data_IF_293399472505
#
_entry.id   IF_293399472505
#
_cell.length_a   1.000
_cell.length_b   1.000
_cell.length_c   1.000
_cell.angle_alpha   90.00
_cell.angle_beta   90.00
_cell.angle_gamma   90.00
#
_symmetry.space_group_name_H-M   'P 1'
#
loop_
_entity.id
_entity.type
_entity.pdbx_description
1 polymer ?
#
# COMPACT_ATOMS: atom_id res chain seq x y z
N UNK A 1 -19.85 10.13 9.25
CA UNK A 1 -19.71 8.94 8.53
C UNK A 1 -17.85 8.73 8.20
N UNK A 2 -17.44 7.80 8.77
CA UNK A 2 -15.86 7.78 8.47
C UNK A 2 -14.77 7.87 7.35
N UNK A 3 -14.21 9.02 7.18
CA UNK A 3 -13.80 9.80 6.09
C UNK A 3 -12.27 9.30 5.70
N UNK A 4 -11.94 8.68 4.80
CA UNK A 4 -10.66 8.12 3.77
C UNK A 4 -10.08 9.45 3.02
N UNK A 5 -9.04 9.62 3.28
CA UNK A 5 -7.92 10.54 2.46
C UNK A 5 -7.30 9.76 1.62
N UNK A 6 -7.62 9.96 0.52
CA UNK A 6 -6.86 9.07 -1.05
C UNK A 6 -6.17 10.78 -1.73
N UNK A 7 -4.70 10.55 -1.79
CA UNK A 7 -4.33 12.04 -2.27
C UNK A 7 -4.11 11.40 -4.00
N UNK A 8 -4.77 12.98 -4.44
CA UNK A 8 -4.80 12.64 -6.35
C UNK A 8 -5.82 12.58 -6.91
N UNK A 9 -6.01 12.59 -8.19
CA UNK A 9 -7.30 12.18 -8.67
C UNK A 9 -8.38 11.67 -8.25
N UNK A 10 -9.85 11.85 -8.13
CA UNK A 10 -10.85 10.96 -7.50
C UNK A 10 -11.01 9.89 -9.13
N UNK A 11 -10.79 10.46 -10.26
CA UNK A 11 -11.00 9.65 -11.74
C UNK A 11 -10.40 8.61 -11.47
N UNK A 12 -9.16 9.34 -11.91
CA UNK A 12 -7.68 7.70 -11.57
C UNK A 12 -8.02 7.26 -10.20
N UNK A 13 -8.42 7.53 -9.35
CA UNK A 13 -8.51 6.18 -8.22
C UNK A 13 -9.82 6.01 -8.24
N UNK A 14 -10.59 5.49 -8.61
CA UNK A 14 -12.18 5.26 -8.72
C UNK A 14 -12.34 3.83 -8.21
N UNK A 15 -11.64 3.17 -8.55
CA UNK A 15 -11.13 1.60 -7.83
C UNK A 15 -10.96 1.53 -6.17
N UNK A 16 -10.06 2.18 -5.91
CA UNK A 16 -9.70 2.57 -4.47
C UNK A 16 -11.19 3.39 -3.80
N UNK A 17 -11.62 4.47 -4.48
CA UNK A 17 -13.08 4.78 -3.83
C UNK A 17 -14.05 4.23 -3.73
N UNK A 18 -14.06 3.62 -5.03
CA UNK A 18 -15.14 2.33 -4.82
C UNK A 18 -15.01 1.15 -3.88
N UNK A 19 -13.94 0.38 -3.45
CA UNK A 19 -13.93 0.09 -1.82
C UNK A 19 -13.90 0.52 -1.02
N UNK A 20 -13.09 1.79 -0.82
CA UNK A 20 -13.43 2.62 0.71
C UNK A 20 -15.34 2.80 0.64
N UNK A 21 -15.89 3.40 -0.34
CA UNK A 21 -17.73 3.08 -0.49
C UNK A 21 -18.69 2.01 0.40
N UNK A 22 -17.49 0.81 -0.69
CA UNK A 22 -18.24 -0.52 0.25
C UNK A 22 -18.04 -1.08 1.22
N UNK A 23 -17.10 -0.80 1.60
CA UNK A 23 -16.68 -0.85 3.18
C UNK A 23 -17.13 0.13 4.06
N UNK A 24 -18.23 1.14 3.71
CA UNK A 24 -19.13 2.02 4.28
C UNK A 24 -17.95 3.32 5.20
N UNK A 25 -17.27 3.51 4.47
CA UNK A 25 -16.69 4.90 4.29
C UNK A 25 -16.76 5.89 3.30
N UNK A 26 -16.17 7.59 3.58
CA UNK A 26 -16.49 7.94 2.60
C UNK A 26 -15.25 8.21 1.67
N UNK A 27 -14.84 8.43 1.01
CA UNK A 27 -13.71 8.86 0.33
C UNK A 27 -13.31 10.30 0.04
N UNK A 28 -12.41 10.82 0.31
CA UNK A 28 -12.25 12.33 0.30
C UNK A 28 -10.71 12.64 -1.05
N UNK A 29 -11.15 13.68 -1.76
CA UNK A 29 -9.80 13.96 -2.46
C UNK A 29 -9.48 15.26 -2.66
N UNK A 30 -10.14 16.18 -2.08
CA UNK A 30 -10.21 17.71 -2.11
C UNK A 30 -10.22 18.21 -0.56
N UNK A 31 -10.82 17.29 0.44
CA UNK A 31 -10.95 17.77 1.52
C UNK A 31 -9.52 17.87 2.25
N UNK A 32 -9.94 18.62 3.53
CA UNK A 32 -8.46 18.79 4.58
C UNK A 32 -8.31 17.85 5.15
N UNK A 33 -7.11 16.94 4.74
CA UNK A 33 -6.60 15.80 5.06
C UNK A 33 -6.66 15.30 6.96
N UNK A 34 -6.78 16.89 7.36
CA UNK A 34 -6.92 16.71 9.08
C UNK A 34 -7.98 16.71 9.24
N UNK A 35 -9.44 16.50 8.40
CA UNK A 35 -10.91 16.17 8.80
C UNK A 35 -10.94 14.87 7.96
N UNK A 36 -9.93 13.73 8.08
CA UNK A 36 -10.17 12.74 7.91
C UNK A 36 -9.53 11.73 8.67
N UNK A 37 -10.29 10.74 9.03
CA UNK A 37 -9.88 9.96 10.03
C UNK A 37 -8.93 9.02 9.66
N UNK A 38 -8.78 8.53 8.43
CA UNK A 38 -7.88 7.20 8.05
C UNK A 38 -7.41 8.13 6.65
N UNK A 39 -5.99 7.38 6.16
CA UNK A 39 -4.99 7.60 5.02
C UNK A 39 -5.10 6.39 4.30
N UNK A 40 -5.37 6.59 2.92
CA UNK A 40 -5.08 5.50 1.63
C UNK A 40 -4.27 6.19 1.03
N UNK A 41 -2.69 5.38 0.78
CA UNK A 41 -1.81 5.91 -0.40
C UNK A 41 -2.01 4.97 -1.37
N UNK A 42 -2.56 5.15 -2.75
CA UNK A 42 -3.21 4.91 -3.91
C UNK A 42 -1.44 4.27 -4.23
N UNK A 43 -1.71 3.05 -5.44
CA UNK A 43 -0.65 2.86 -6.19
C UNK A 43 -0.20 4.11 -7.07
N UNK A 44 0.74 4.17 -8.25
CA UNK A 44 1.69 5.13 -9.15
C UNK A 44 2.58 4.92 -9.66
N UNK A 45 3.65 5.67 -10.02
CA UNK A 45 4.72 5.65 -10.63
C UNK A 45 5.96 5.85 -9.07
N UNK A 46 6.49 5.07 -9.49
CA UNK A 46 7.95 5.21 -9.15
C UNK A 46 8.25 5.82 -7.78
N UNK A 47 8.69 6.09 -6.69
CA UNK A 47 9.23 6.91 -5.46
C UNK A 47 10.79 7.61 -5.68
N UNK A 48 11.06 8.86 -5.97
CA UNK A 48 12.47 9.14 -6.40
C UNK A 48 13.43 8.60 -5.01
N UNK A 49 14.31 7.87 -6.08
CA UNK A 49 15.39 7.46 -4.84
C UNK A 49 16.08 8.06 -4.40
N UNK A 50 16.21 9.96 -4.09
CA UNK A 50 16.59 10.53 -3.55
C UNK A 50 16.45 10.60 -1.93
N UNK A 51 14.80 9.93 -1.67
CA UNK A 51 14.39 10.04 -0.34
C UNK A 51 14.87 9.00 0.16
N UNK A 52 15.83 8.04 -0.28
CA UNK A 52 16.14 6.82 0.44
C UNK A 52 17.69 6.70 0.39
N UNK A 53 18.14 8.24 -0.28
CA UNK A 53 19.75 7.87 -0.74
C UNK A 53 20.11 7.38 -1.43
N UNK A 54 19.30 6.83 -2.11
CA UNK A 54 20.54 6.13 -3.85
C UNK A 54 20.20 7.03 -4.53
N UNK A 55 21.19 6.96 -6.02
CA UNK A 55 20.90 7.36 -7.23
C UNK A 55 20.29 6.89 -8.19
N UNK A 56 19.43 7.28 -9.19
CA UNK A 56 18.12 6.70 -10.20
C UNK A 56 18.99 5.53 -11.04
N UNK A 57 18.46 4.44 -10.70
CA UNK A 57 18.92 3.51 -12.13
C UNK A 57 18.25 2.87 -12.55
N UNK A 58 16.84 3.03 -12.30
CA UNK A 58 15.42 1.78 -13.01
C UNK A 58 14.67 3.05 -12.58
N UNK A 59 14.11 3.98 -12.56
CA UNK A 59 12.81 4.78 -11.83
C UNK A 59 11.85 5.16 -12.96
N UNK A 60 10.38 5.21 -13.08
CA UNK A 60 10.15 4.89 -13.99
C UNK A 60 8.55 5.85 -13.19
N UNK A 61 8.12 7.20 -13.96
CA UNK A 61 6.68 7.73 -13.81
C UNK A 61 7.20 8.91 -12.42
N UNK A 62 8.70 9.22 -11.95
CA UNK A 62 8.90 10.07 -10.99
C UNK A 62 7.91 11.64 -10.74
N UNK A 63 7.47 11.58 -9.49
CA UNK A 63 6.83 12.66 -9.08
C UNK A 63 7.17 13.18 -7.74
N UNK A 64 8.07 14.55 -7.94
CA UNK A 64 8.35 14.91 -6.24
C UNK A 64 7.59 15.55 -5.91
N UNK A 65 6.55 16.37 -6.47
CA UNK A 65 5.68 16.72 -5.79
C UNK A 65 4.48 16.16 -5.01
N UNK A 66 4.39 15.06 -5.92
CA UNK A 66 3.52 13.85 -5.08
C UNK A 66 3.97 12.78 -4.15
N UNK A 67 5.91 12.73 -4.27
CA UNK A 67 6.75 12.51 -3.24
C UNK A 67 6.19 12.93 -1.82
N UNK A 68 7.24 14.40 -1.89
CA UNK A 68 6.38 15.25 -0.81
C UNK A 68 5.15 15.77 -0.12
N UNK A 69 3.81 15.80 -1.01
CA UNK A 69 2.75 15.35 -0.11
C UNK A 69 2.78 13.88 0.60
N UNK A 70 2.65 12.95 -0.35
CA UNK A 70 2.73 11.91 0.53
C UNK A 70 3.50 11.72 1.86
N UNK A 71 4.90 12.05 2.14
CA UNK A 71 5.40 12.54 3.28
C UNK A 71 5.02 13.08 4.44
N UNK A 72 4.44 14.05 4.06
CA UNK A 72 3.56 15.33 4.41
C UNK A 72 2.08 14.50 5.61
N UNK A 73 1.32 13.99 3.86
CA UNK A 73 0.07 13.05 4.95
C UNK A 73 0.72 11.99 6.03
N UNK A 74 1.95 11.10 5.40
CA UNK A 74 2.56 9.78 6.54
C UNK A 74 2.49 11.11 7.62
N UNK A 75 3.89 11.95 8.15
CA UNK A 75 3.91 12.94 8.97
C UNK A 75 1.91 13.09 9.77
N UNK A 76 1.71 13.85 9.17
CA UNK A 76 -0.25 13.93 9.68
C UNK A 76 -0.21 13.30 10.34
N UNK A 77 -0.65 11.65 9.23
CA UNK A 77 -1.43 10.55 10.19
C UNK A 77 -0.63 9.76 11.49
N UNK A 78 0.59 9.69 11.33
CA UNK A 78 1.33 8.71 12.07
C UNK A 78 0.92 9.29 13.04
N UNK A 79 1.73 10.62 13.35
CA UNK A 79 1.46 11.55 14.90
C UNK A 79 0.30 11.89 15.20
N UNK A 80 -0.81 11.46 14.47
CA UNK A 80 -2.40 11.36 15.35
C UNK A 80 -2.85 10.11 16.01
N UNK A 81 -1.63 9.00 15.42
CA UNK A 81 -2.05 7.80 15.63
C UNK A 81 -3.29 7.19 14.41
N UNK A 82 -3.72 8.09 13.49
CA UNK A 82 -4.89 7.66 12.60
C UNK A 82 -4.59 6.65 11.53
N UNK A 83 -4.91 5.66 11.20
CA UNK A 83 -5.15 4.34 10.72
C UNK A 83 -4.33 4.84 8.79
N UNK A 84 -3.31 4.30 8.33
CA UNK A 84 -2.77 4.03 7.06
C UNK A 84 -3.02 3.17 6.46
N UNK A 85 -3.44 2.88 4.97
CA UNK A 85 -2.97 1.45 4.31
C UNK A 85 -2.34 2.41 3.24
N UNK A 86 -1.45 1.32 3.29
CA UNK A 86 -0.54 1.83 2.07
C UNK A 86 -0.73 0.71 0.65
N UNK A 87 -0.76 0.67 -0.59
CA UNK A 87 -1.33 -0.12 -1.88
C UNK A 87 0.08 0.40 -2.66
N UNK A 88 0.70 -0.59 -3.12
CA UNK A 88 1.74 -0.29 -4.48
C UNK A 88 2.48 0.36 -4.17
N UNK A 89 2.68 1.25 -4.68
CA UNK A 89 3.07 2.43 -4.26
C UNK A 89 3.21 3.02 -2.68
N UNK A 90 1.92 2.99 -2.60
CA UNK A 90 1.89 3.64 -0.63
C UNK A 90 2.36 2.83 0.22
N UNK A 91 2.90 1.28 0.18
CA UNK A 91 3.31 0.73 0.74
C UNK A 91 5.11 0.49 0.55
N UNK A 92 5.17 1.33 -0.37
CA UNK A 92 6.56 1.82 -0.81
C UNK A 92 6.75 2.85 0.10
N UNK A 93 6.20 4.05 -0.44
CA UNK A 93 5.69 5.53 0.55
C UNK A 93 6.04 5.17 2.03
N UNK A 94 5.46 4.59 2.23
CA UNK A 94 5.19 4.25 4.16
C UNK A 94 6.67 3.45 4.39
N UNK A 95 7.67 2.82 3.97
CA UNK A 95 8.83 2.18 3.68
C UNK A 95 9.86 3.13 4.09
N UNK A 96 9.88 4.30 3.02
CA UNK A 96 10.73 4.98 2.61
C UNK A 96 10.30 6.00 4.06
N UNK A 97 9.69 6.56 4.08
CA UNK A 97 9.07 7.62 5.36
C UNK A 97 9.77 6.67 6.80
N UNK A 98 9.85 5.96 6.53
CA UNK A 98 10.29 5.22 8.04
C UNK A 98 12.05 4.91 7.41
N UNK A 99 12.11 5.51 7.06
CA UNK A 99 14.28 4.95 6.67
C UNK A 99 14.46 4.32 5.98
N UNK A 100 13.24 3.09 5.28
CA UNK A 100 13.94 2.48 4.76
C UNK A 100 14.23 2.34 3.15
N UNK A 101 14.80 1.54 2.57
CA UNK A 101 15.16 1.81 1.01
C UNK A 101 14.36 0.46 0.15
N UNK A 102 14.29 0.83 -1.48
CA UNK A 102 13.95 0.07 -2.30
C UNK A 102 14.51 -0.64 -2.95
N UNK A 103 14.36 -2.07 -3.56
CA UNK A 103 15.20 -2.62 -4.56
C UNK A 103 14.61 -1.76 -5.87
N UNK A 104 15.19 -1.44 -6.77
CA UNK A 104 14.72 -0.09 -7.78
C UNK A 104 14.23 -1.00 -9.11
N UNK A 105 15.06 -2.08 -9.27
CA UNK A 105 14.37 -3.09 -10.55
C UNK A 105 14.54 -4.26 -9.91
N UNK A 106 12.84 -4.90 -10.04
CA UNK A 106 13.24 -6.58 -9.68
C UNK A 106 12.43 -7.38 -10.68
N UNK A 107 13.12 -8.07 -11.08
CA UNK A 107 12.51 -9.00 -12.82
C UNK A 107 11.41 -10.06 -12.00
N UNK A 108 10.60 -10.53 -12.88
CA UNK A 108 9.31 -10.90 -12.22
C UNK A 108 7.90 -10.72 -11.84
N UNK A 109 8.21 -9.42 -11.46
CA UNK A 109 6.97 -8.83 -11.07
C UNK A 109 5.93 -7.84 -11.42
N UNK A 110 6.60 -7.47 -12.78
CA UNK A 110 5.90 -6.51 -13.87
C UNK A 110 4.79 -7.12 -14.34
N UNK A 111 3.46 -6.51 -14.31
CA UNK A 111 2.29 -6.70 -15.69
C UNK A 111 3.22 -7.41 -17.17
N UNK A 112 1.98 -8.16 -17.63
CA UNK A 112 2.37 -8.30 -18.71
C UNK A 112 1.49 -7.96 -20.03
N UNK A 113 2.12 -7.48 -20.81
CA UNK A 113 0.80 -7.19 -21.74
C UNK A 113 -0.25 -6.13 -20.95
N UNK A 114 -0.02 -5.01 -20.38
CA UNK A 114 -1.33 -4.63 -19.10
C UNK A 114 -1.68 -5.55 -18.46
N UNK A 115 -1.95 -6.95 -18.49
CA UNK A 115 -2.58 -7.27 -17.65
C UNK A 115 -1.18 -7.65 -16.23
N UNK A 116 -2.35 -7.82 -14.91
CA UNK A 116 -1.33 -8.11 -13.61
C UNK A 116 -0.84 -9.23 -13.95
N UNK A 117 -0.36 -9.99 -13.33
CA UNK A 117 0.67 -11.34 -13.23
C UNK A 117 -0.41 -11.96 -11.64
N UNK A 118 -0.26 -13.02 -11.52
CA UNK A 118 -0.96 -13.79 -10.67
C UNK A 118 0.35 -14.27 -9.58
N UNK A 119 0.56 -14.45 -8.10
CA UNK A 119 1.31 -15.16 -7.73
C UNK A 119 0.79 -15.57 -6.19
N UNK A 120 1.41 -16.64 -5.80
CA UNK A 120 1.38 -17.02 -4.73
C UNK A 120 2.07 -16.33 -3.39
N UNK A 121 1.72 -16.09 -2.32
CA UNK A 121 2.12 -15.44 -0.93
C UNK A 121 2.02 -16.52 -0.13
N UNK A 122 2.75 -15.99 0.73
CA UNK A 122 3.14 -16.79 2.16
C UNK A 122 2.60 -15.87 3.30
N UNK A 123 1.50 -16.20 3.96
CA UNK A 123 1.71 -15.26 5.17
C UNK A 123 2.29 -15.66 6.71
N UNK A 124 2.87 -14.65 7.72
CA UNK A 124 3.33 -15.22 8.90
C UNK A 124 1.80 -15.14 9.59
N UNK A 125 1.71 -15.44 10.72
CA UNK A 125 0.75 -15.18 11.44
C UNK A 125 0.02 -13.70 11.91
N UNK A 126 -0.77 -13.57 11.73
CA UNK A 126 -1.22 -12.12 11.27
C UNK A 126 -2.57 -11.68 11.35
N UNK A 127 -3.26 -10.69 10.64
CA UNK A 127 -4.74 -10.11 10.22
C UNK A 127 -4.79 -10.71 8.84
N UNK A 128 -3.72 -10.63 7.36
CA UNK A 128 -3.90 -11.19 6.76
C UNK A 128 -3.69 -12.71 6.57
N UNK A 129 -2.83 -13.56 7.15
CA UNK A 129 -3.08 -14.69 7.60
C UNK A 129 -4.73 -14.96 7.82
N UNK A 130 -5.63 -14.42 8.79
CA UNK A 130 -6.58 -14.58 9.41
C UNK A 130 -8.00 -14.46 8.11
N UNK A 131 -7.44 -13.24 7.29
CA UNK A 131 -8.54 -12.85 5.91
C UNK A 131 -7.95 -13.72 5.01
N UNK A 132 -6.70 -14.46 5.05
CA UNK A 132 -6.73 -15.13 3.66
C UNK A 132 -5.87 -16.16 4.01
N UNK A 133 -5.33 -16.93 4.76
CA UNK A 133 -5.35 -18.40 5.22
C UNK A 133 -3.90 -17.76 5.15
N UNK A 134 -3.20 -19.16 5.08
CA UNK A 134 -1.20 -19.31 5.08
C UNK A 134 -1.03 -18.71 3.70
N UNK A 135 -1.30 -19.03 2.64
CA UNK A 135 -1.56 -19.08 1.54
C UNK A 135 -2.66 -18.81 0.58
N UNK A 136 -1.92 -17.65 -0.21
CA UNK A 136 -3.10 -17.08 -0.96
C UNK A 136 -2.96 -16.51 -2.52
N UNK A 137 -3.48 -16.09 -3.52
CA UNK A 137 -3.01 -15.51 -4.70
C UNK A 137 -3.24 -14.36 -4.32
N UNK A 138 -2.52 -13.31 -4.99
CA UNK A 138 -2.31 -12.28 -5.59
C UNK A 138 -1.66 -11.42 -6.58
N UNK A 139 -2.69 -10.40 -6.87
CA UNK A 139 -2.11 -9.87 -8.42
C UNK A 139 -0.46 -9.08 -8.22
N UNK A 140 0.04 -9.18 -9.02
CA UNK A 140 1.20 -8.31 -9.15
C UNK A 140 1.42 -7.52 -10.49
N UNK A 141 1.99 -6.59 -10.48
CA UNK A 141 2.77 -5.10 -11.27
C UNK A 141 3.64 -4.18 -11.06
N UNK A 142 4.55 -4.64 -10.37
CA UNK A 142 5.58 -3.65 -9.60
C UNK A 142 6.96 -3.91 -10.23
N UNK A 143 7.46 -3.48 -10.76
CA UNK A 143 9.47 -3.47 -10.58
C UNK A 143 10.03 -3.07 -9.38
N UNK A 144 9.79 -2.60 -8.67
CA UNK A 144 10.19 -2.50 -7.54
C UNK A 144 9.85 -3.09 -6.20
N UNK A 145 10.77 -3.39 -5.06
CA UNK A 145 10.21 -3.31 -3.73
C UNK A 145 10.86 -3.19 -2.59
N UNK A 146 10.47 -3.58 -1.50
CA UNK A 146 11.39 -3.40 -0.30
C UNK A 146 12.65 -4.11 -0.13
N UNK A 147 13.87 -3.32 -0.13
CA UNK A 147 15.12 -3.54 0.08
C UNK A 147 15.61 -3.72 1.60
N UNK A 148 15.53 -2.61 2.39
CA UNK A 148 15.77 -2.56 3.85
C UNK A 148 14.66 -2.12 4.50
N UNK A 149 14.19 -2.48 5.50
CA UNK A 149 12.81 -2.41 6.23
C UNK A 149 12.90 -0.64 7.42
N UNK A 150 12.51 0.07 7.21
CA UNK A 150 12.06 1.62 7.76
C UNK A 150 11.54 0.94 9.69
N UNK A 151 12.04 2.01 10.62
CA UNK A 151 12.09 1.93 11.58
C UNK A 151 10.67 1.23 12.02
N UNK A 152 10.53 0.23 13.03
CA UNK A 152 9.33 -0.12 13.90
C UNK A 152 8.34 -0.98 12.48
N UNK A 153 8.48 -1.16 11.13
CA UNK A 153 8.21 -1.87 10.52
C UNK A 153 8.61 -3.65 10.40
N UNK A 154 7.59 -4.83 9.77
CA UNK A 154 7.75 -5.62 9.60
C UNK A 154 6.68 -6.41 8.86
N UNK A 155 7.15 -7.74 8.32
CA UNK A 155 6.44 -8.45 6.83
C UNK A 155 5.31 -9.05 7.34
N UNK A 156 4.69 -9.08 6.82
CA UNK A 156 3.81 -9.75 7.03
C UNK A 156 3.30 -11.13 5.82
N UNK A 157 4.05 -10.70 4.51
CA UNK A 157 3.72 -11.95 3.54
C UNK A 157 4.61 -11.75 2.50
N UNK A 158 4.77 -12.71 1.72
CA UNK A 158 6.23 -12.77 0.82
C UNK A 158 5.85 -13.69 -0.26
N UNK A 159 6.26 -13.44 -1.54
CA UNK A 159 5.99 -13.73 -2.54
C UNK A 159 7.31 -15.66 -2.21
N UNK A 160 7.16 -16.65 -3.51
CA UNK A 160 8.14 -17.54 -3.45
C UNK A 160 9.81 -17.12 -3.78
N UNK A 161 10.19 -16.13 -4.51
CA UNK A 161 11.13 -15.53 -4.16
C UNK A 161 11.85 -14.49 -3.15
N UNK A 162 11.19 -14.62 -1.86
CA UNK A 162 10.94 -13.88 -1.01
C UNK A 162 11.00 -12.70 -1.05
N UNK A 163 10.24 -12.07 -2.34
CA UNK A 163 9.94 -10.46 -1.69
C UNK A 163 8.94 -10.25 -0.94
N UNK A 164 8.69 -9.10 -0.48
CA UNK A 164 7.85 -8.49 0.59
C UNK A 164 6.64 -7.88 0.20
N UNK A 165 5.62 -8.82 0.03
CA UNK A 165 4.00 -8.65 -0.03
C UNK A 165 3.07 -7.96 0.97
N UNK A 166 3.39 -7.78 1.83
CA UNK A 166 2.73 -7.06 2.95
C UNK A 166 4.05 -6.14 4.06
N UNK A 167 3.25 -5.37 4.91
CA UNK A 167 4.42 -5.04 5.86
C UNK A 167 3.04 -4.22 6.70
N UNK A 168 3.54 -4.12 7.65
CA UNK A 168 2.48 -3.57 9.03
C UNK A 168 3.71 -3.05 9.81
N UNK A 169 3.32 -1.71 10.49
CA UNK A 169 4.14 -0.92 11.93
C UNK A 169 3.74 -1.59 12.93
N UNK A 170 4.58 -1.92 13.77
CA UNK A 170 4.58 -2.84 15.29
C UNK A 170 3.76 -2.36 16.36
N UNK A 171 3.42 -0.95 16.07
CA UNK A 171 2.71 -0.16 17.09
C UNK A 171 1.67 0.95 16.84
N UNK A 172 2.45 1.44 15.45
CA UNK A 172 0.83 2.66 15.00
C UNK A 172 -0.25 1.26 13.49
N UNK A 173 -1.31 1.97 13.89
CA UNK A 173 -2.12 1.24 12.85
C UNK A 173 -1.69 1.44 11.26
N UNK A 174 -0.85 1.25 10.99
CA UNK A 174 -0.30 0.98 9.68
C UNK A 174 -0.18 -0.54 9.15
N UNK A 175 -0.80 -0.72 7.91
CA UNK A 175 -1.12 -1.88 6.97
C UNK A 175 -0.64 -1.49 5.44
N UNK A 176 0.22 -2.37 4.91
CA UNK A 176 0.40 -1.99 3.60
C UNK A 176 0.82 -3.41 2.71
N UNK A 177 0.40 -3.45 1.70
CA UNK A 177 0.50 -4.59 0.57
C UNK A 177 0.85 -3.83 -1.07
N UNK A 178 1.91 -4.80 -1.53
CA UNK A 178 2.69 -4.47 -3.01
C UNK A 178 1.41 -4.80 -3.74
N UNK A 179 0.48 -5.78 -3.38
CA UNK A 179 -0.21 -6.39 -4.16
C UNK A 179 -1.48 -5.12 -4.84
N UNK A 180 -2.46 -4.81 -5.86
CA UNK A 180 -3.18 -4.18 -6.03
C UNK A 180 -4.82 -4.67 -5.56
N UNK A 181 -5.14 -4.65 -3.99
CA UNK A 181 -6.50 -4.95 -3.66
C UNK A 181 -8.03 -4.31 -4.27
N UNK A 182 -7.84 -3.16 -4.68
CA UNK A 182 -8.82 -2.04 -5.27
C UNK A 182 -9.32 -2.97 -6.69
N UNK A 183 -8.88 -3.94 -7.46
CA UNK A 183 -8.63 -4.12 -8.22
C UNK A 183 -8.35 -5.79 -8.63
N UNK A 184 -8.43 -6.32 -7.22
CA UNK A 184 -8.40 -8.40 -7.03
C UNK A 184 -9.78 -8.84 -6.70
N UNK A 185 -10.22 -9.40 -7.54
CA UNK A 185 -11.60 -9.81 -7.02
C UNK A 185 -11.89 -11.18 -8.35
N UNK A 186 -11.05 -11.91 -8.42
CA UNK A 186 -10.57 -13.33 -9.60
C UNK A 186 -11.11 -14.47 -8.21
N UNK A 187 -12.22 -15.42 -9.01
CA UNK A 187 -11.91 -16.56 -8.15
C UNK A 187 -10.67 -17.23 -7.65
N UNK A 188 -10.25 -18.07 -6.75
CA UNK A 188 -9.32 -18.78 -6.36
C UNK A 188 -8.04 -17.56 -5.65
N UNK A 189 -8.02 -16.07 -6.42
CA UNK A 189 -7.62 -14.99 -5.16
C UNK A 189 -8.17 -14.35 -3.99
N UNK A 190 -6.92 -13.86 -3.70
CA UNK A 190 -7.64 -13.26 -1.88
C UNK A 190 -8.61 -11.78 -2.82
N UNK A 191 -9.71 -12.19 -1.85
CA UNK A 191 -10.93 -11.09 -2.15
C UNK A 191 -10.01 -9.54 -1.47
N UNK A 192 -9.71 -8.66 -2.52
CA UNK A 192 -9.29 -7.48 -1.63
C UNK A 192 -10.22 -6.36 -0.87
N UNK A 193 -11.69 -6.90 -1.18
CA UNK A 193 -12.15 -6.17 -0.08
C UNK A 193 -12.24 -6.33 1.43
N UNK A 194 -11.91 -7.79 1.61
CA UNK A 194 -11.61 -8.01 3.08
C UNK A 194 -10.70 -6.78 3.80
N UNK A 195 -9.59 -6.66 3.17
CA UNK A 195 -8.33 -5.57 3.31
C UNK A 195 -8.77 -4.39 3.87
N UNK A 196 -9.89 -3.93 3.07
CA UNK A 196 -10.42 -2.65 3.25
C UNK A 196 -11.21 -2.45 4.56
N UNK A 197 -12.28 -3.46 4.62
CA UNK A 197 -13.10 -3.43 5.71
C UNK A 197 -12.26 -3.94 7.10
N UNK A 198 -10.92 -4.47 7.13
CA UNK A 198 -10.24 -4.65 7.90
C UNK A 198 -9.65 -3.26 8.31
N UNK A 199 -9.01 -2.76 7.54
CA UNK A 199 -8.32 -1.66 7.63
C UNK A 199 -9.25 -0.30 8.06
N UNK A 200 -10.93 -0.01 7.41
CA UNK A 200 -11.62 0.84 8.31
C UNK A 200 -12.11 0.32 9.97
N UNK A 201 -11.63 -0.73 10.35
CA UNK A 201 -12.05 -1.20 11.83
C UNK A 201 -11.10 -1.14 12.71
N UNK A 202 -9.61 -1.03 12.09
CA UNK A 202 -8.64 0.03 13.10
C UNK A 202 -8.89 1.12 13.57
N UNK A 203 -10.15 2.02 13.12
CA UNK A 203 -10.59 2.97 13.31
C UNK A 203 -11.36 3.43 13.96
N UNK A 204 -11.94 2.12 14.83
CA UNK A 204 -12.81 1.79 15.91
C UNK A 204 -12.05 1.55 17.22
N UNK A 205 -10.92 1.48 16.89
CA UNK A 205 -10.02 0.97 18.37
C UNK A 205 -9.43 2.19 18.70
#
# INVERSE_FOLDING_TARGET
MLRVYIPGDAAVYRNYARAVRRAGAVPCFTDDPADCGCLLLPGGGDLSPMLYGQTDIACRGLDPARDALEMDLLNLFTSAHRPVLGAYRGMQSVNVFFGGTLVQDLPGHSSVHDSDRLHSVTAAPSLLRRLYGERCVVNSSHHQSIDRFGAGLEALQWAPDGTVEALRHRTLPILCVQWHPERLSLPGAADGQLLYDAFLSMAKL
#
